data_IF_207586539786
#
_entry.id   IF_207586539786
#
_cell.length_a   1.000
_cell.length_b   1.000
_cell.length_c   1.000
_cell.angle_alpha   90.00
_cell.angle_beta   90.00
_cell.angle_gamma   90.00
#
_symmetry.space_group_name_H-M   'P 1'
#
loop_
_entity.id
_entity.type
_entity.pdbx_description
1 polymer ?
#
# COMPACT_ATOMS: atom_id res chain seq x y z
N UNK A 1 -40.80 53.21 16.91
CA UNK A 1 -40.26 52.85 15.41
C UNK A 1 -38.64 53.01 16.13
N UNK A 2 -38.05 50.97 15.83
CA UNK A 2 -36.66 50.92 14.91
C UNK A 2 -35.69 51.46 15.63
N UNK A 3 -34.27 50.29 16.01
CA UNK A 3 -33.09 49.82 15.41
C UNK A 3 -31.99 50.40 16.48
N UNK A 4 -30.60 50.11 16.58
CA UNK A 4 -30.30 49.01 16.47
C UNK A 4 -29.02 48.68 17.28
N UNK A 5 -28.61 47.35 17.64
CA UNK A 5 -27.65 47.42 18.47
C UNK A 5 -26.11 47.56 17.43
N UNK A 6 -25.02 47.33 18.48
CA UNK A 6 -24.12 46.16 18.35
C UNK A 6 -23.43 45.50 20.00
N UNK A 7 -23.34 44.16 19.56
CA UNK A 7 -22.58 43.47 19.38
C UNK A 7 -20.97 43.47 19.45
N UNK A 8 -20.19 42.97 20.27
CA UNK A 8 -20.25 41.58 21.48
C UNK A 8 -19.10 41.49 22.18
N UNK A 9 -19.66 41.58 23.39
CA UNK A 9 -17.97 41.19 24.38
C UNK A 9 -18.89 40.03 25.61
N UNK A 10 -18.08 38.69 24.68
CA UNK A 10 -18.86 37.35 25.83
C UNK A 10 -17.71 36.41 25.74
N UNK A 11 -16.76 36.55 25.94
CA UNK A 11 -15.38 35.99 26.10
C UNK A 11 -15.79 34.72 27.01
N UNK A 12 -16.38 33.35 26.64
CA UNK A 12 -16.22 32.12 27.62
C UNK A 12 -16.91 31.22 26.29
N UNK A 13 -15.88 30.79 25.92
CA UNK A 13 -16.40 29.43 25.47
C UNK A 13 -14.73 28.68 25.35
N UNK A 14 -14.78 27.94 26.79
CA UNK A 14 -13.89 27.08 26.85
C UNK A 14 -14.21 25.90 25.78
N UNK A 15 -13.03 25.58 24.89
CA UNK A 15 -13.07 24.78 23.98
C UNK A 15 -11.99 23.94 24.57
N UNK A 16 -12.83 22.72 25.00
CA UNK A 16 -12.28 21.36 25.59
C UNK A 16 -11.25 21.17 24.88
N UNK A 17 -9.94 20.82 25.34
CA UNK A 17 -8.43 19.62 25.35
C UNK A 17 -9.60 18.42 24.82
N UNK A 18 -9.46 18.93 23.55
CA UNK A 18 -9.04 17.14 22.58
C UNK A 18 -7.68 17.05 22.72
N UNK A 19 -7.46 15.33 22.98
CA UNK A 19 -5.87 15.14 23.02
C UNK A 19 -6.06 14.69 21.27
N UNK A 20 -5.15 15.71 20.66
CA UNK A 20 -4.29 15.17 19.24
C UNK A 20 -4.40 13.88 19.36
N UNK A 21 -5.00 12.97 18.46
CA UNK A 21 -4.68 11.96 18.12
C UNK A 21 -3.10 11.71 17.80
N UNK A 22 -2.67 10.78 18.77
CA UNK A 22 -0.97 10.94 18.37
C UNK A 22 -0.85 10.67 16.84
N UNK A 23 0.19 11.73 16.25
CA UNK A 23 0.37 11.63 14.70
C UNK A 23 1.25 10.48 15.19
N UNK A 24 1.31 9.23 14.17
CA UNK A 24 1.87 8.28 14.23
C UNK A 24 3.39 8.13 13.83
N UNK A 25 3.49 9.15 13.09
CA UNK A 25 4.49 10.08 12.96
C UNK A 25 5.29 10.96 13.44
N UNK A 26 5.01 11.18 14.51
CA UNK A 26 5.56 12.71 15.54
C UNK A 26 6.95 12.50 16.29
N UNK A 27 7.32 11.19 15.86
CA UNK A 27 8.98 10.61 15.63
C UNK A 27 9.32 10.66 14.78
N UNK A 28 8.80 11.28 13.70
CA UNK A 28 9.36 11.26 12.22
C UNK A 28 10.91 12.59 12.16
N UNK A 29 10.13 13.35 12.83
CA UNK A 29 11.18 15.01 13.52
C UNK A 29 12.26 14.55 14.28
N UNK A 30 12.24 13.43 15.48
CA UNK A 30 13.29 12.77 15.59
C UNK A 30 14.29 12.04 14.80
N UNK A 31 14.43 11.98 13.56
CA UNK A 31 14.66 11.12 12.63
C UNK A 31 15.56 12.10 12.08
N UNK A 32 17.11 12.14 11.74
CA UNK A 32 17.64 13.20 10.73
C UNK A 32 17.06 12.61 9.51
N UNK A 33 15.93 13.19 8.80
CA UNK A 33 15.99 13.09 7.58
C UNK A 33 15.89 14.86 6.90
N UNK A 34 15.66 14.43 5.56
CA UNK A 34 15.72 15.81 5.08
C UNK A 34 13.93 16.45 5.30
N UNK A 35 13.92 17.60 4.76
CA UNK A 35 12.65 18.05 4.50
C UNK A 35 11.74 17.28 3.48
N UNK A 36 12.05 16.91 2.19
CA UNK A 36 11.97 16.14 1.55
C UNK A 36 11.12 14.94 1.79
N UNK A 37 12.22 14.58 2.55
CA UNK A 37 11.90 12.79 3.10
C UNK A 37 10.92 12.89 3.82
N UNK A 38 10.88 13.99 5.14
CA UNK A 38 9.76 14.00 5.72
C UNK A 38 8.61 14.11 5.32
N UNK A 39 8.22 14.97 4.15
CA UNK A 39 7.17 15.15 3.96
C UNK A 39 6.79 13.98 2.82
N UNK A 40 7.72 13.23 2.53
CA UNK A 40 7.19 12.02 1.73
C UNK A 40 6.83 11.30 2.93
N UNK A 41 7.68 10.77 3.87
CA UNK A 41 7.39 9.89 4.83
C UNK A 41 5.46 10.27 5.10
N UNK A 42 5.30 11.53 5.39
CA UNK A 42 3.79 12.30 5.87
C UNK A 42 3.09 12.02 4.72
N UNK A 43 2.99 12.04 3.15
CA UNK A 43 2.42 11.83 2.43
C UNK A 43 1.85 10.29 2.26
N UNK A 44 2.98 9.27 2.39
CA UNK A 44 2.64 8.05 2.55
C UNK A 44 1.63 7.54 3.46
N UNK A 45 2.15 8.03 5.00
CA UNK A 45 1.50 8.05 6.05
C UNK A 45 -0.01 8.11 5.98
N UNK A 46 -0.25 9.52 5.22
CA UNK A 46 -1.61 9.99 5.05
C UNK A 46 -1.81 8.82 3.94
N UNK A 47 -1.78 8.29 3.11
CA UNK A 47 -2.33 7.40 2.09
C UNK A 47 -2.54 6.02 2.68
N UNK A 48 -1.56 5.37 3.18
CA UNK A 48 -1.81 4.32 4.13
C UNK A 48 -2.81 4.33 4.75
N UNK A 49 -3.50 5.43 6.04
CA UNK A 49 -4.22 5.87 6.56
C UNK A 49 -5.75 6.25 6.13
N UNK A 50 -5.55 6.84 5.15
CA UNK A 50 -7.39 7.56 4.46
C UNK A 50 -7.06 6.97 3.39
N UNK A 51 -6.89 5.96 2.48
CA UNK A 51 -7.02 6.12 1.08
C UNK A 51 -6.69 3.64 1.47
N UNK A 52 -6.10 3.59 1.56
CA UNK A 52 -6.04 1.87 2.36
C UNK A 52 -6.77 1.92 3.48
N UNK A 53 -7.60 3.22 4.10
CA UNK A 53 -7.81 2.46 5.50
C UNK A 53 -7.33 1.42 6.71
N UNK A 54 -5.94 1.62 6.84
CA UNK A 54 -5.08 0.67 7.22
C UNK A 54 -4.78 1.22 9.04
N UNK A 55 -5.14 0.33 9.74
CA UNK A 55 -5.31 0.57 10.87
C UNK A 55 -4.06 0.78 11.45
N UNK A 56 -3.73 1.76 13.09
CA UNK A 56 -2.40 1.98 13.77
C UNK A 56 -1.00 0.98 13.40
N UNK A 57 -1.87 0.21 13.67
CA UNK A 57 -1.16 -0.77 14.06
C UNK A 57 -0.49 -1.89 12.90
N UNK A 58 -1.24 -1.73 11.38
CA UNK A 58 -0.88 -2.40 10.46
C UNK A 58 0.32 -1.55 10.13
N UNK A 59 -0.13 -0.39 10.14
CA UNK A 59 0.64 0.93 9.74
C UNK A 59 1.99 0.87 10.11
N UNK A 60 2.36 0.61 11.25
CA UNK A 60 3.50 0.53 11.94
C UNK A 60 4.31 -0.86 11.72
N UNK A 61 3.50 -2.06 11.12
CA UNK A 61 4.31 -2.78 10.40
C UNK A 61 4.83 -2.38 9.15
N UNK A 62 4.21 -1.62 8.52
CA UNK A 62 4.44 -1.20 6.88
C UNK A 62 5.76 -0.66 7.11
N UNK A 63 5.53 0.74 8.85
CA UNK A 63 7.21 1.79 8.54
C UNK A 63 8.54 1.35 8.32
N UNK A 64 9.25 0.50 8.13
CA UNK A 64 10.40 -0.17 7.88
C UNK A 64 10.15 -0.01 6.77
N UNK A 65 9.64 -0.66 5.85
CA UNK A 65 9.64 -0.90 4.39
C UNK A 65 9.09 0.82 3.54
N UNK A 66 8.19 1.55 4.14
CA UNK A 66 7.68 2.80 4.31
C UNK A 66 9.32 3.64 4.08
N UNK A 67 9.62 3.63 5.01
CA UNK A 67 11.51 4.25 5.71
C UNK A 67 12.43 4.14 4.54
N UNK A 68 12.40 2.79 3.96
CA UNK A 68 13.50 2.42 3.50
C UNK A 68 13.25 2.95 2.09
N UNK A 69 11.91 3.17 1.62
CA UNK A 69 12.01 3.78 -0.39
C UNK A 69 10.39 4.54 -0.14
N UNK A 70 10.16 5.68 0.67
CA UNK A 70 9.30 5.77 0.69
C UNK A 70 8.48 7.04 -0.33
N UNK A 71 9.43 7.03 -1.85
CA UNK A 71 9.28 7.49 -2.94
C UNK A 71 8.52 6.45 -4.05
N UNK A 72 8.58 4.78 -3.18
CA UNK A 72 7.74 4.06 -4.55
C UNK A 72 6.72 3.68 -3.85
N UNK A 73 6.11 3.68 -2.61
CA UNK A 73 5.14 3.50 -2.56
C UNK A 73 3.90 3.66 -2.93
N UNK A 74 3.72 5.14 -3.12
CA UNK A 74 2.91 5.95 -3.73
C UNK A 74 2.43 5.68 -4.95
N UNK A 75 3.74 5.43 -5.69
CA UNK A 75 3.61 4.96 -7.46
C UNK A 75 3.48 3.35 -7.14
N UNK A 76 3.85 2.36 -6.33
CA UNK A 76 3.44 1.26 -6.27
C UNK A 76 1.77 0.59 -5.84
N UNK A 77 1.24 1.45 -4.98
CA UNK A 77 -0.61 1.28 -5.06
C UNK A 77 -0.67 1.87 -5.98
N UNK A 78 -0.52 2.91 -6.83
CA UNK A 78 -1.18 3.29 -8.16
C UNK A 78 -0.92 2.37 -9.02
N UNK A 79 0.26 1.38 -9.15
CA UNK A 79 0.36 0.65 -10.28
C UNK A 79 -0.57 -0.88 -9.62
N UNK A 80 -0.81 -0.95 -8.36
CA UNK A 80 -1.89 -2.08 -8.06
C UNK A 80 -3.20 -1.55 -8.56
N UNK A 81 -3.29 -0.88 -8.08
CA UNK A 81 -4.64 0.27 -8.53
C UNK A 81 -4.53 0.02 -10.48
N UNK A 82 -4.29 -0.08 -10.99
CA UNK A 82 -3.97 0.10 -12.48
C UNK A 82 -3.96 -1.77 -12.64
N UNK A 83 -3.96 -2.58 -12.00
CA UNK A 83 -4.34 -3.56 -11.94
C UNK A 83 -6.04 -4.46 -11.91
N UNK A 84 -6.63 -3.36 -11.69
CA UNK A 84 -7.98 -3.16 -11.13
C UNK A 84 -8.12 -3.83 -9.45
N UNK A 85 -6.78 -3.96 -8.97
CA UNK A 85 -7.12 -3.77 -7.31
C UNK A 85 -7.74 -2.59 -6.63
N UNK A 86 -8.99 -2.92 -5.94
CA UNK A 86 -9.57 -2.12 -4.87
C UNK A 86 -8.60 -1.34 -4.02
N UNK A 87 -8.96 -0.46 -3.25
CA UNK A 87 -8.33 0.46 -1.91
C UNK A 87 -8.34 -1.07 -0.42
N UNK A 88 -9.17 -2.00 -0.48
CA UNK A 88 -9.16 -2.62 0.61
C UNK A 88 -8.48 -4.24 -0.04
N UNK A 89 -8.49 -4.26 -0.80
CA UNK A 89 -7.36 -5.64 -2.00
C UNK A 89 -5.99 -5.11 -1.81
N UNK A 90 -5.69 -3.97 -2.00
CA UNK A 90 -4.50 -3.13 -2.42
C UNK A 90 -3.88 -3.40 -0.56
N UNK A 91 -4.81 -2.58 0.42
CA UNK A 91 -4.45 -2.76 1.90
C UNK A 91 -4.13 -4.20 2.25
N UNK A 92 -5.21 -5.25 2.08
CA UNK A 92 -4.30 -6.89 2.29
C UNK A 92 -3.02 -7.47 1.73
N UNK A 93 -2.57 -6.83 0.74
CA UNK A 93 -1.92 -7.43 -0.03
C UNK A 93 -0.70 -6.56 0.69
N UNK A 94 0.18 -5.53 0.77
CA UNK A 94 1.06 -4.58 1.26
C UNK A 94 0.76 -4.86 2.37
N UNK A 95 -0.07 -5.59 3.25
CA UNK A 95 -0.49 -6.19 5.01
C UNK A 95 0.28 -7.16 4.71
N UNK A 96 0.54 -8.50 3.70
CA UNK A 96 1.02 -9.73 3.30
C UNK A 96 1.66 -9.82 3.21
N UNK A 97 2.56 -8.65 2.35
CA UNK A 97 3.77 -8.81 1.67
C UNK A 97 4.41 -7.50 1.73
N UNK A 98 4.71 -7.07 3.00
CA UNK A 98 5.55 -5.14 3.17
C UNK A 98 6.19 -4.64 2.52
N UNK A 99 7.45 -6.02 2.09
CA UNK A 99 8.87 -5.35 0.98
C UNK A 99 8.15 -4.90 0.11
N UNK A 100 7.02 -5.02 -0.53
CA UNK A 100 6.07 -4.51 -1.79
C UNK A 100 6.23 -3.04 -2.07
N UNK A 101 6.12 -2.39 -0.81
CA UNK A 101 5.99 -1.29 -0.87
C UNK A 101 7.62 -0.46 -1.05
N UNK A 102 8.77 -1.00 -0.84
CA UNK A 102 10.04 -0.69 -1.33
C UNK A 102 10.41 -1.17 -2.27
N UNK A 103 9.61 -2.17 -3.57
CA UNK A 103 10.41 -1.79 -4.69
C UNK A 103 10.24 -0.92 -5.95
N UNK A 104 10.80 -0.63 -6.49
CA UNK A 104 10.32 0.29 -7.96
C UNK A 104 9.78 -0.51 -8.85
N UNK A 105 8.55 0.16 -9.31
CA UNK A 105 7.20 -0.55 -10.34
C UNK A 105 8.36 -0.16 -11.66
N UNK A 106 8.84 -1.56 -11.96
CA UNK A 106 9.32 -1.93 -12.91
C UNK A 106 8.82 -2.57 -14.50
N UNK A 107 7.46 -2.79 -14.51
CA UNK A 107 7.05 -3.46 -15.59
C UNK A 107 5.86 -3.36 -15.95
N UNK A 108 5.32 -2.51 -17.13
CA UNK A 108 4.17 -2.57 -17.51
C UNK A 108 3.04 -3.58 -17.89
N UNK A 109 1.54 -3.49 -18.04
CA UNK A 109 0.69 -4.81 -18.12
C UNK A 109 0.87 -5.22 -19.63
N UNK A 110 2.04 -4.86 -20.49
CA UNK A 110 1.94 -6.21 -21.66
C UNK A 110 3.03 -7.35 -20.78
N UNK A 111 4.12 -7.26 -20.05
CA UNK A 111 5.25 -7.71 -19.62
C UNK A 111 4.74 -8.63 -18.63
N UNK A 112 3.80 -7.85 -18.00
CA UNK A 112 2.93 -9.21 -16.53
C UNK A 112 2.04 -10.14 -17.56
N UNK A 113 1.26 -9.67 -18.65
CA UNK A 113 0.38 -10.63 -19.69
C UNK A 113 1.22 -12.01 -20.09
N UNK A 114 2.43 -11.52 -20.78
CA UNK A 114 3.39 -12.73 -21.01
C UNK A 114 3.68 -13.25 -20.00
N UNK A 115 4.38 -12.98 -19.00
CA UNK A 115 4.19 -13.62 -17.77
C UNK A 115 3.25 -14.74 -17.17
N UNK A 116 1.98 -14.06 -17.07
CA UNK A 116 1.08 -15.46 -17.35
C UNK A 116 0.76 -16.18 -17.79
N UNK A 117 1.23 -15.81 -19.50
CA UNK A 117 1.59 -17.26 -20.23
C UNK A 117 2.54 -17.94 -20.36
N UNK A 118 3.41 -17.33 -19.45
CA UNK A 118 4.67 -18.11 -19.37
C UNK A 118 4.58 -19.05 -18.37
N UNK A 119 3.66 -18.76 -17.33
CA UNK A 119 2.84 -19.49 -16.49
C UNK A 119 1.86 -20.58 -16.60
N UNK A 120 1.54 -20.40 -17.88
CA UNK A 120 0.20 -20.91 -18.58
C UNK A 120 -0.89 -20.46 -17.59
N UNK A 121 -1.32 -19.25 -17.40
CA UNK A 121 -2.47 -18.30 -16.83
C UNK A 121 -2.87 -17.82 -17.34
N UNK A 122 -4.61 -17.47 -17.91
CA UNK A 122 -4.74 -16.46 -18.30
C UNK A 122 -4.29 -14.95 -17.94
N UNK A 123 -4.17 -14.35 -19.02
CA UNK A 123 -4.03 -12.94 -18.43
C UNK A 123 -4.51 -12.22 -17.71
N UNK A 124 -6.00 -12.44 -17.16
CA UNK A 124 -7.47 -12.24 -16.81
C UNK A 124 -7.56 -12.91 -15.28
N UNK A 125 -6.51 -13.98 -15.04
CA UNK A 125 -6.23 -14.79 -13.56
C UNK A 125 -5.30 -13.86 -12.97
N UNK A 126 -4.48 -12.65 -13.70
CA UNK A 126 -3.65 -11.70 -13.06
C UNK A 126 -3.88 -11.10 -11.62
N UNK A 127 -4.97 -10.40 -11.59
CA UNK A 127 -5.98 -9.98 -10.31
C UNK A 127 -5.98 -10.86 -9.13
N UNK A 128 -6.35 -12.21 -9.64
CA UNK A 128 -6.68 -12.99 -8.56
C UNK A 128 -5.53 -13.47 -8.52
N UNK A 129 -4.53 -14.07 -8.80
CA UNK A 129 -3.42 -14.68 -8.85
C UNK A 129 -2.43 -13.55 -7.52
N UNK A 130 -2.61 -12.42 -8.18
CA UNK A 130 -1.62 -11.41 -6.80
C UNK A 130 -2.32 -11.46 -5.74
N UNK A 131 -3.58 -11.66 -5.42
CA UNK A 131 -4.35 -11.70 -4.37
C UNK A 131 -4.21 -12.90 -3.42
N UNK A 132 -4.05 -13.68 -4.10
CA UNK A 132 -3.98 -15.12 -3.50
C UNK A 132 -2.55 -15.81 -3.15
N UNK A 133 -1.71 -15.00 -4.21
CA UNK A 133 -0.43 -15.55 -3.91
C UNK A 133 0.57 -13.96 -4.14
N UNK A 134 0.43 -13.16 -2.55
CA UNK A 134 1.20 -11.72 -2.48
C UNK A 134 2.39 -11.79 -2.27
N UNK A 135 3.42 -13.23 -2.41
CA UNK A 135 4.95 -13.48 -2.78
C UNK A 135 5.15 -13.16 -3.88
N UNK A 136 4.38 -14.01 -5.23
CA UNK A 136 4.16 -13.58 -6.53
C UNK A 136 4.73 -12.47 -6.93
N UNK A 137 4.29 -11.40 -6.20
CA UNK A 137 4.66 -10.27 -6.85
C UNK A 137 5.51 -9.00 -7.08
N UNK A 138 6.46 -9.53 -5.87
CA UNK A 138 8.08 -9.20 -5.98
C UNK A 138 8.60 -9.99 -7.45
N UNK A 139 8.26 -10.92 -7.65
CA UNK A 139 9.07 -12.13 -8.76
C UNK A 139 8.25 -11.39 -9.84
N UNK A 140 7.02 -11.18 -10.45
CA UNK A 140 6.42 -10.39 -11.26
C UNK A 140 6.72 -9.37 -11.98
N UNK A 141 7.38 -8.68 -11.19
CA UNK A 141 7.98 -7.34 -10.68
C UNK A 141 9.50 -7.09 -11.28
N UNK A 142 10.04 -7.86 -11.37
CA UNK A 142 11.85 -8.04 -11.62
C UNK A 142 11.63 -7.43 -12.96
N UNK A 143 12.86 -7.31 -13.36
CA UNK A 143 12.66 -6.59 -14.83
C UNK A 143 13.33 -7.58 -15.68
N UNK A 144 13.51 -8.64 -15.22
CA UNK A 144 14.14 -10.09 -15.93
C UNK A 144 13.94 -11.25 -14.75
N UNK A 145 13.39 -12.28 -15.23
CA UNK A 145 13.09 -13.49 -14.79
C UNK A 145 14.42 -14.43 -14.77
N UNK A 146 15.04 -14.92 -14.20
CA UNK A 146 15.92 -15.84 -14.08
C UNK A 146 15.18 -17.61 -14.42
N UNK A 147 15.54 -18.44 -14.57
CA UNK A 147 15.14 -19.47 -14.49
C UNK A 147 14.25 -20.05 -12.84
N UNK A 148 15.56 -19.47 -12.01
CA UNK A 148 15.03 -19.57 -10.59
C UNK A 148 13.92 -18.90 -9.92
N UNK A 149 13.50 -18.11 -10.74
CA UNK A 149 11.84 -17.19 -10.56
C UNK A 149 11.03 -17.72 -11.26
N UNK A 150 11.04 -18.11 -12.11
CA UNK A 150 10.36 -19.07 -13.21
C UNK A 150 10.02 -20.46 -12.16
N UNK A 151 11.12 -21.06 -11.46
CA UNK A 151 10.85 -22.06 -10.92
C UNK A 151 9.70 -21.50 -9.88
N UNK A 152 10.12 -20.66 -8.71
CA UNK A 152 9.49 -20.15 -7.42
C UNK A 152 8.11 -19.99 -8.43
N UNK A 153 8.02 -19.04 -9.23
CA UNK A 153 6.46 -18.79 -9.41
C UNK A 153 5.98 -20.18 -9.67
N UNK A 154 6.12 -21.26 -10.73
CA UNK A 154 5.50 -22.03 -10.94
C UNK A 154 4.62 -23.02 -10.04
N UNK A 155 5.83 -22.81 -9.10
CA UNK A 155 5.53 -23.58 -7.64
C UNK A 155 4.40 -22.92 -6.95
N UNK A 156 4.57 -21.26 -7.20
CA UNK A 156 2.97 -20.68 -6.52
C UNK A 156 1.62 -20.84 -6.78
N UNK A 157 2.12 -21.17 -8.79
CA UNK A 157 1.01 -21.78 -9.44
C UNK A 157 0.30 -23.00 -8.81
N UNK A 158 0.94 -24.16 -8.75
CA UNK A 158 1.19 -25.52 -7.95
C UNK A 158 0.36 -25.68 -7.12
N UNK A 159 0.54 -24.94 -6.06
CA UNK A 159 -0.18 -24.58 -4.64
C UNK A 159 -1.73 -23.78 -5.11
N UNK A 160 -1.37 -23.36 -5.91
CA UNK A 160 -3.19 -22.85 -5.85
C UNK A 160 -3.80 -23.58 -6.78
N UNK A 161 -3.61 -24.52 -7.55
CA UNK A 161 -4.51 -26.04 -8.17
C UNK A 161 -4.70 -26.81 -6.63
N UNK A 162 -3.76 -27.22 -5.98
CA UNK A 162 -3.82 -27.65 -4.91
C UNK A 162 -4.71 -27.51 -3.88
N UNK A 163 -4.71 -26.37 -3.22
CA UNK A 163 -5.90 -25.40 -2.49
C UNK A 163 -7.13 -25.58 -2.71
N UNK A 164 -7.29 -25.47 -3.93
CA UNK A 164 -9.08 -25.56 -4.16
C UNK A 164 -9.45 -27.28 -4.51
N UNK A 165 -8.25 -28.29 -4.89
CA UNK A 165 -8.72 -29.81 -4.20
C UNK A 165 -9.21 -30.46 -2.47
N UNK A 166 -8.66 -29.30 -1.85
CA UNK A 166 -8.82 -29.71 -0.59
C UNK A 166 -9.96 -29.63 -0.12
N UNK A 167 -10.72 -28.43 -0.87
CA UNK A 167 -12.31 -27.98 -0.22
C UNK A 167 -13.13 -28.13 -1.20
N UNK A 168 -12.98 -29.42 -1.69
CA UNK A 168 -14.57 -29.98 -1.86
C UNK A 168 -14.50 -31.58 -1.00
#
# INVERSE_FOLDING_TARGET
>A
MRSLAPVLTRSMAQVAHAPAAADPFNGVQSMNLSPDQAARVHRTAHLLHTELRLPRDDMLRLLPAVLRAPHFVQNRVRWLRSLGLENAEVARLVQAAPDLLALPPVVGAPVLEERMQLLGLPPAALHSFVLQRPAAVPLLLKSRLTADDIRELRGLVAQLAEGVEEMI
#
